data_IF_836712424288
#
_entry.id   IF_836712424288
#
_cell.length_a   1.000
_cell.length_b   1.000
_cell.length_c   1.000
_cell.angle_alpha   90.00
_cell.angle_beta   90.00
_cell.angle_gamma   90.00
#
_symmetry.space_group_name_H-M   'P 1'
#
loop_
_entity.id
_entity.type
_entity.pdbx_description
1 polymer ?
#
# COMPACT_ATOMS: atom_id res chain seq x y z
N UNK A 1 6.28 -39.53 -8.26
CA UNK A 1 7.06 -40.80 -7.58
C UNK A 1 7.26 -40.83 -6.15
N UNK A 2 6.54 -41.80 -5.12
CA UNK A 2 7.06 -42.34 -3.91
C UNK A 2 5.94 -41.66 -2.90
N UNK A 3 4.59 -41.65 -2.30
CA UNK A 3 3.85 -41.69 -1.04
C UNK A 3 4.89 -41.79 -0.06
N UNK A 4 4.71 -41.04 0.70
CA UNK A 4 4.42 -41.43 2.41
C UNK A 4 3.64 -40.79 3.05
N UNK A 5 2.60 -41.61 3.57
CA UNK A 5 1.77 -41.43 4.63
C UNK A 5 1.95 -41.61 5.75
N UNK A 6 1.45 -40.75 6.66
CA UNK A 6 1.79 -41.33 8.16
C UNK A 6 1.79 -39.57 9.16
N UNK A 7 1.00 -39.76 9.93
CA UNK A 7 0.97 -38.86 10.88
C UNK A 7 -0.02 -37.25 11.34
N UNK A 8 -1.18 -37.31 10.96
CA UNK A 8 -1.81 -36.40 11.78
C UNK A 8 -1.94 -36.08 13.46
N UNK A 9 -1.47 -35.13 13.94
CA UNK A 9 -2.01 -34.78 15.18
C UNK A 9 -0.97 -33.51 16.04
N UNK A 10 -1.82 -32.27 15.76
CA UNK A 10 -1.67 -31.20 16.26
C UNK A 10 0.17 -30.14 15.65
N UNK A 11 -0.66 -29.27 14.81
CA UNK A 11 0.11 -28.11 15.32
C UNK A 11 -0.97 -27.13 15.14
N UNK A 12 -1.68 -27.03 16.20
CA UNK A 12 -2.24 -25.37 16.22
C UNK A 12 -1.05 -24.16 16.27
N UNK A 13 -1.24 -23.41 15.67
CA UNK A 13 -0.73 -21.86 15.82
C UNK A 13 0.75 -21.76 14.94
N UNK A 14 0.36 -21.57 13.58
CA UNK A 14 0.99 -20.43 12.70
C UNK A 14 0.36 -19.40 12.27
N UNK A 15 0.04 -18.34 13.02
CA UNK A 15 -0.31 -17.16 12.36
C UNK A 15 1.18 -16.04 11.75
N UNK A 16 0.93 -15.96 11.22
CA UNK A 16 0.99 -14.67 10.94
C UNK A 16 2.70 -13.44 11.20
N UNK A 17 3.67 -13.74 10.69
CA UNK A 17 5.24 -12.92 10.68
C UNK A 17 5.87 -13.76 9.59
N UNK A 18 5.21 -13.00 8.46
CA UNK A 18 6.40 -12.99 7.41
C UNK A 18 6.95 -11.67 6.65
N UNK A 19 7.79 -11.07 7.79
CA UNK A 19 8.31 -10.19 7.90
C UNK A 19 9.54 -10.59 7.02
N UNK A 20 9.38 -9.90 5.51
CA UNK A 20 10.92 -9.56 4.81
C UNK A 20 11.63 -8.22 5.53
N UNK A 21 12.07 -9.20 6.14
CA UNK A 21 13.47 -8.20 6.71
C UNK A 21 14.24 -8.18 5.53
N UNK A 22 14.78 -7.28 4.95
CA UNK A 22 16.05 -6.88 4.40
C UNK A 22 17.43 -6.44 5.37
N UNK A 23 17.98 -7.57 6.06
CA UNK A 23 18.71 -7.17 7.08
C UNK A 23 20.12 -6.48 5.84
N UNK A 24 20.39 -5.50 5.82
CA UNK A 24 21.23 -4.74 5.87
C UNK A 24 21.43 -3.66 6.25
N UNK A 25 22.69 -4.16 7.66
CA UNK A 25 23.18 -3.35 8.17
C UNK A 25 24.00 -4.63 9.62
N UNK A 26 25.49 -4.40 9.99
CA UNK A 26 26.24 -3.59 9.96
C UNK A 26 27.35 -4.40 10.26
N UNK A 27 28.99 -4.54 10.12
CA UNK A 27 29.72 -5.38 10.38
C UNK A 27 30.46 -4.09 10.99
N UNK A 28 31.05 -3.94 12.88
CA UNK A 28 32.20 -3.49 13.27
C UNK A 28 33.07 -3.30 12.95
N UNK A 29 34.08 -2.84 12.02
CA UNK A 29 35.74 -2.93 12.18
C UNK A 29 36.35 -3.21 13.81
N UNK A 30 37.27 -4.25 13.73
CA UNK A 30 38.45 -4.15 14.83
C UNK A 30 39.61 -4.66 14.08
N UNK A 31 40.55 -3.69 14.21
CA UNK A 31 41.73 -4.34 13.21
C UNK A 31 43.03 -4.65 14.68
N UNK A 32 43.40 -5.99 14.21
CA UNK A 32 44.58 -6.01 15.25
C UNK A 32 45.86 -6.50 14.10
N UNK A 33 46.84 -5.90 13.90
CA UNK A 33 47.87 -5.26 13.15
C UNK A 33 48.96 -6.15 14.27
N UNK A 34 49.44 -7.30 13.35
CA UNK A 34 50.78 -7.94 13.76
C UNK A 34 51.90 -8.09 12.50
N UNK A 35 52.83 -8.78 12.42
CA UNK A 35 53.93 -8.16 11.44
C UNK A 35 54.38 -8.60 9.92
N UNK A 36 54.74 -7.59 8.98
CA UNK A 36 55.30 -7.97 7.89
C UNK A 36 56.09 -9.29 7.94
N UNK A 37 55.34 -10.07 6.69
CA UNK A 37 56.40 -11.07 6.12
C UNK A 37 57.10 -10.09 4.89
N UNK A 38 58.49 -10.24 4.86
CA UNK A 38 59.24 -9.36 3.52
C UNK A 38 58.95 -10.87 2.76
N UNK A 39 58.33 -10.69 1.67
CA UNK A 39 57.64 -11.67 0.39
C UNK A 39 58.37 -10.93 -0.58
N UNK A 40 60.12 -12.03 -0.69
CA UNK A 40 60.81 -11.57 -2.26
C UNK A 40 60.28 -11.90 -3.33
N UNK A 41 59.79 -10.92 -4.43
CA UNK A 41 59.30 -10.82 -5.67
C UNK A 41 60.09 -11.92 -6.59
N UNK A 42 59.85 -13.06 -6.69
CA UNK A 42 60.06 -13.92 -7.67
C UNK A 42 58.92 -14.43 -8.65
N UNK A 43 59.19 -13.70 -9.89
CA UNK A 43 58.52 -13.45 -10.95
C UNK A 43 58.20 -14.75 -11.76
N UNK A 44 57.14 -15.67 -11.62
CA UNK A 44 56.94 -16.32 -12.43
C UNK A 44 55.26 -16.79 -11.75
N UNK A 45 54.35 -16.80 -12.60
CA UNK A 45 52.90 -17.13 -11.81
C UNK A 45 51.84 -16.29 -11.44
N UNK A 46 51.93 -15.46 -11.66
CA UNK A 46 50.84 -13.94 -11.18
C UNK A 46 49.68 -14.18 -12.05
N UNK A 47 49.69 -14.40 -13.26
CA UNK A 47 48.66 -14.24 -14.63
C UNK A 47 47.91 -15.15 -14.40
N UNK A 48 48.13 -16.69 -14.09
CA UNK A 48 46.91 -18.08 -13.81
C UNK A 48 46.43 -17.98 -12.76
N UNK A 49 46.92 -17.06 -11.77
CA UNK A 49 46.38 -17.46 -10.10
C UNK A 49 45.14 -16.04 -10.53
N UNK A 50 45.46 -14.85 -11.08
CA UNK A 50 44.26 -13.78 -10.95
C UNK A 50 43.36 -14.00 -11.70
N UNK A 51 43.85 -14.75 -13.18
CA UNK A 51 42.62 -15.49 -14.46
C UNK A 51 41.55 -16.31 -13.19
N UNK A 52 41.90 -17.15 -12.40
CA UNK A 52 41.04 -17.89 -12.03
C UNK A 52 40.24 -17.15 -10.82
N UNK A 53 40.67 -16.36 -10.37
CA UNK A 53 39.90 -15.59 -9.52
C UNK A 53 38.62 -14.63 -10.11
N UNK A 54 38.73 -14.09 -10.68
CA UNK A 54 38.08 -13.23 -11.67
C UNK A 54 36.81 -14.20 -12.71
N UNK A 55 37.54 -15.40 -13.00
CA UNK A 55 36.08 -16.30 -13.42
C UNK A 55 35.60 -17.00 -12.20
N UNK A 56 35.85 -17.06 -10.87
CA UNK A 56 35.25 -17.75 -9.87
C UNK A 56 34.10 -16.45 -9.68
N UNK A 57 34.36 -15.58 -9.20
CA UNK A 57 33.60 -14.57 -9.27
C UNK A 57 32.50 -14.17 -9.97
N UNK A 58 32.94 -14.06 -11.02
CA UNK A 58 31.99 -13.76 -12.20
C UNK A 58 31.20 -15.54 -12.23
N UNK A 59 31.05 -16.38 -12.22
CA UNK A 59 30.54 -17.79 -12.24
C UNK A 59 29.71 -17.51 -10.90
N UNK A 60 30.01 -17.00 -9.72
CA UNK A 60 29.28 -16.90 -8.13
C UNK A 60 28.46 -15.98 -8.50
N UNK A 61 28.93 -14.55 -9.33
CA UNK A 61 28.11 -13.95 -9.93
C UNK A 61 26.28 -14.18 -10.47
N UNK A 62 27.53 -14.88 -11.94
CA UNK A 62 26.01 -15.47 -12.80
C UNK A 62 25.25 -16.36 -11.79
N UNK A 63 25.20 -17.30 -10.82
CA UNK A 63 25.09 -18.40 -10.38
C UNK A 63 23.82 -17.41 -8.99
N UNK A 64 24.66 -16.31 -8.54
CA UNK A 64 23.61 -16.00 -7.86
C UNK A 64 22.07 -15.13 -8.38
N UNK A 65 22.93 -14.53 -9.97
CA UNK A 65 22.16 -13.43 -10.79
C UNK A 65 20.96 -15.21 -11.11
N UNK A 66 21.12 -16.28 -11.43
CA UNK A 66 20.34 -17.24 -12.02
C UNK A 66 19.55 -17.74 -10.85
N UNK A 67 20.00 -17.59 -9.17
CA UNK A 67 18.96 -18.26 -8.54
C UNK A 67 17.99 -17.70 -7.82
N UNK A 68 18.24 -15.96 -8.12
CA UNK A 68 17.29 -14.83 -7.86
C UNK A 68 15.92 -14.92 -9.04
N UNK A 69 15.96 -15.99 -9.87
CA UNK A 69 14.94 -16.00 -10.71
C UNK A 69 13.66 -16.70 -9.75
N UNK A 70 13.13 -16.03 -8.66
CA UNK A 70 12.03 -16.40 -7.47
C UNK A 70 10.86 -15.69 -8.72
N UNK A 71 10.66 -16.73 -9.39
CA UNK A 71 8.89 -15.95 -10.30
C UNK A 71 7.84 -16.98 -9.47
N UNK A 72 6.71 -15.91 -9.16
CA UNK A 72 5.64 -16.19 -8.58
C UNK A 72 4.87 -17.50 -9.24
N UNK A 73 5.38 -18.29 -9.03
CA UNK A 73 5.07 -19.79 -10.17
C UNK A 73 3.85 -20.62 -8.99
N UNK A 74 3.57 -20.08 -8.46
CA UNK A 74 2.30 -20.32 -7.58
C UNK A 74 1.35 -19.50 -7.66
N UNK A 75 0.90 -18.56 -8.21
CA UNK A 75 -0.54 -17.72 -8.75
C UNK A 75 -0.96 -18.39 -9.61
N UNK A 76 -2.44 -18.67 -9.27
CA UNK A 76 -3.27 -19.40 -10.19
C UNK A 76 -3.39 -18.70 -11.71
N UNK A 77 -3.18 -18.74 -12.39
CA UNK A 77 -3.68 -17.78 -13.32
C UNK A 77 -5.30 -18.41 -14.65
N UNK A 78 -5.55 -19.50 -14.29
CA UNK A 78 -6.56 -20.18 -14.69
C UNK A 78 -7.97 -19.37 -13.77
N UNK A 79 -8.16 -20.02 -11.95
CA UNK A 79 -9.35 -19.67 -11.84
C UNK A 79 -9.59 -18.29 -10.85
N UNK A 80 -9.05 -17.50 -11.50
CA UNK A 80 -9.10 -15.78 -10.72
C UNK A 80 -10.46 -15.59 -10.62
N UNK A 81 -10.82 -14.35 -10.11
CA UNK A 81 -12.20 -13.64 -9.62
C UNK A 81 -11.86 -12.17 -9.92
N UNK A 82 -12.72 -12.04 -10.91
CA UNK A 82 -12.45 -10.47 -11.45
C UNK A 82 -13.39 -9.75 -10.91
N UNK A 83 -13.06 -8.13 -10.25
CA UNK A 83 -14.03 -7.33 -10.24
C UNK A 83 -13.96 -6.34 -11.21
N UNK A 84 -14.95 -6.08 -12.34
CA UNK A 84 -14.84 -4.96 -12.69
C UNK A 84 -16.59 -3.94 -12.83
N UNK A 85 -15.90 -2.77 -12.54
CA UNK A 85 -16.86 -1.38 -12.46
C UNK A 85 -16.47 0.01 -13.62
N UNK A 86 -16.73 -0.30 -14.58
CA UNK A 86 -17.21 0.69 -15.47
C UNK A 86 -17.35 1.55 -15.42
N UNK A 87 -18.48 1.90 -14.41
CA UNK A 87 -19.09 2.77 -13.90
C UNK A 87 -18.41 3.76 -12.95
N UNK A 88 -17.52 2.89 -12.21
CA UNK A 88 -16.59 3.31 -11.22
C UNK A 88 -15.40 4.10 -11.73
N UNK A 89 -15.05 5.17 -11.91
CA UNK A 89 -13.53 5.76 -12.86
C UNK A 89 -12.55 5.64 -11.95
N UNK A 90 -11.47 4.92 -12.56
CA UNK A 90 -10.31 4.35 -12.12
C UNK A 90 -10.53 3.58 -11.15
N UNK A 91 -11.76 2.57 -11.16
CA UNK A 91 -11.59 1.35 -10.05
C UNK A 91 -10.26 0.45 -10.35
N UNK A 92 -9.96 0.48 -9.25
CA UNK A 92 -8.40 -0.57 -9.35
C UNK A 92 -7.21 0.42 -9.14
N UNK A 93 -7.40 0.78 -8.87
CA UNK A 93 -6.25 2.52 -8.38
C UNK A 93 -5.33 2.22 -7.30
N UNK A 94 -6.24 1.97 -6.28
CA UNK A 94 -6.05 1.15 -4.98
C UNK A 94 -6.38 0.11 -4.28
N UNK A 95 -5.80 -1.10 -3.62
CA UNK A 95 -6.35 -1.76 -3.28
C UNK A 95 -5.72 -2.63 -2.11
N UNK A 96 -7.04 -3.10 -1.48
CA UNK A 96 -6.07 -3.33 -0.16
C UNK A 96 -7.00 -4.46 0.44
N UNK A 97 -6.54 -5.51 0.95
CA UNK A 97 -7.35 -6.96 2.00
C UNK A 97 -7.58 -6.27 2.93
N UNK A 98 -9.06 -6.70 3.90
CA UNK A 98 -9.15 -6.44 4.72
C UNK A 98 -10.28 -7.86 4.98
N UNK A 99 -9.85 -8.50 6.72
CA UNK A 99 -11.66 -9.54 7.56
C UNK A 99 -11.71 -8.73 8.62
N UNK A 100 -12.94 -9.26 8.46
CA UNK A 100 -13.95 -8.19 9.68
C UNK A 100 -14.95 -9.45 9.68
N UNK A 101 -15.42 -9.99 11.30
CA UNK A 101 -15.94 -10.39 11.84
C UNK A 101 -15.99 -12.21 10.86
N UNK A 102 -14.80 -12.53 10.46
CA UNK A 102 -14.75 -13.82 9.86
C UNK A 102 -14.51 -13.67 8.24
N UNK A 103 -15.00 -12.62 7.51
CA UNK A 103 -15.55 -12.24 6.40
C UNK A 103 -14.23 -11.24 5.44
N UNK A 104 -13.68 -11.98 4.72
CA UNK A 104 -12.87 -11.59 4.04
C UNK A 104 -13.31 -10.52 2.71
N UNK A 105 -13.01 -9.34 2.55
CA UNK A 105 -12.73 -8.23 1.75
C UNK A 105 -11.69 -7.94 0.85
N UNK A 106 -11.40 -7.60 -0.46
CA UNK A 106 -11.27 -7.07 -1.17
C UNK A 106 -11.86 -5.02 -0.93
N UNK A 107 -10.91 -4.74 -0.59
CA UNK A 107 -10.95 -3.14 -0.61
C UNK A 107 -10.34 -2.62 -1.89
N UNK A 108 -11.51 -1.79 -2.42
CA UNK A 108 -10.78 -1.28 -4.25
C UNK A 108 -11.51 0.40 -4.03
N UNK A 109 -10.43 0.82 -4.55
CA UNK A 109 -10.19 2.46 -4.46
C UNK A 109 -10.85 3.07 -6.09
N UNK A 110 -11.43 4.26 -6.50
CA UNK A 110 -12.00 4.61 -7.74
C UNK A 110 -12.00 5.90 -7.60
N UNK A 111 -11.32 6.60 -7.30
CA UNK A 111 -10.88 8.29 -7.26
C UNK A 111 -11.85 9.11 -7.95
N UNK A 112 -11.75 8.61 -9.22
CA UNK A 112 -13.05 9.50 -10.80
C UNK A 112 -14.26 8.96 -10.40
N UNK A 113 -14.67 7.69 -9.68
CA UNK A 113 -16.17 7.65 -9.04
C UNK A 113 -17.14 8.39 -8.89
N UNK A 114 -18.40 8.83 -9.76
CA UNK A 114 -19.49 9.45 -8.60
C UNK A 114 -19.85 8.60 -8.03
N UNK A 115 -20.45 9.65 -6.94
CA UNK A 115 -21.26 9.10 -5.85
C UNK A 115 -22.68 9.85 -5.74
N UNK A 116 -23.28 9.54 -4.53
CA UNK A 116 -24.75 10.13 -4.55
C UNK A 116 -24.33 11.56 -3.52
N UNK A 117 -23.09 12.24 -3.22
CA UNK A 117 -22.95 13.45 -2.74
C UNK A 117 -23.48 14.53 -3.59
N UNK A 118 -24.62 15.14 -3.10
CA UNK A 118 -25.07 16.45 -3.58
C UNK A 118 -24.02 17.32 -3.86
N UNK A 119 -24.01 17.92 -5.76
CA UNK A 119 -23.16 18.76 -6.03
C UNK A 119 -21.91 18.43 -6.13
N UNK A 120 -21.38 16.92 -6.35
CA UNK A 120 -20.06 16.67 -5.94
C UNK A 120 -19.88 15.87 -7.47
N UNK A 121 -18.76 16.05 -8.44
CA UNK A 121 -18.64 15.43 -9.28
C UNK A 121 -17.30 15.07 -9.22
N UNK A 122 -17.01 13.53 -9.66
CA UNK A 122 -15.80 12.43 -9.18
C UNK A 122 -15.33 12.93 -7.79
N UNK A 123 -16.58 12.17 -7.14
CA UNK A 123 -15.51 12.50 -5.79
C UNK A 123 -14.89 11.23 -5.46
N UNK A 124 -15.04 10.86 -6.12
CA UNK A 124 -14.03 8.86 -5.36
C UNK A 124 -15.17 8.47 -4.37
N UNK A 125 -14.89 7.22 -4.94
CA UNK A 125 -15.15 6.20 -4.04
C UNK A 125 -14.13 4.84 -3.80
N UNK A 126 -14.87 4.03 -2.01
CA UNK A 126 -14.05 2.51 -2.01
C UNK A 126 -15.25 2.13 -2.15
N UNK A 127 -14.86 0.60 -2.69
CA UNK A 127 -15.88 -0.42 -2.54
C UNK A 127 -15.53 -1.58 -1.74
N UNK A 128 -16.03 -1.89 -1.20
CA UNK A 128 -16.10 -3.68 -0.82
C UNK A 128 -16.40 -5.03 -1.47
N UNK A 129 -15.40 -6.02 -2.28
CA UNK A 129 -15.86 -6.72 -2.93
C UNK A 129 -15.53 -8.19 -2.37
N UNK A 130 -16.82 -8.79 -2.71
CA UNK A 130 -16.29 -10.60 -2.27
C UNK A 130 -15.24 -10.97 -2.30
N UNK A 131 -14.47 -11.81 -1.82
CA UNK A 131 -12.88 -12.44 -2.56
C UNK A 131 -13.42 -14.24 -2.81
N UNK A 132 -14.96 -14.35 -3.20
CA UNK A 132 -15.23 -15.32 -3.62
C UNK A 132 -16.25 -15.49 -4.98
N UNK A 133 -16.83 -14.26 -5.08
CA UNK A 133 -17.55 -13.80 -6.30
C UNK A 133 -17.39 -12.63 -7.03
N UNK A 134 -17.21 -13.13 -8.30
CA UNK A 134 -16.87 -12.43 -9.49
C UNK A 134 -17.83 -10.92 -9.25
N UNK A 135 -17.54 -9.65 -9.56
CA UNK A 135 -18.47 -8.82 -9.79
C UNK A 135 -19.19 -8.38 -8.71
N UNK A 136 -19.19 -8.99 -7.38
CA UNK A 136 -20.33 -8.29 -5.97
C UNK A 136 -18.81 -7.20 -5.27
N UNK A 137 -19.41 -5.71 -5.77
CA UNK A 137 -19.10 -5.11 -5.14
C UNK A 137 -19.93 -3.84 -4.84
N UNK A 138 -19.58 -4.13 -3.55
CA UNK A 138 -20.75 -2.24 -3.06
C UNK A 138 -19.73 -0.92 -2.30
N UNK A 139 -20.28 -0.40 -2.63
CA UNK A 139 -19.95 1.15 -1.95
C UNK A 139 -19.75 1.17 -0.75
N UNK A 140 -18.65 1.93 -0.07
CA UNK A 140 -19.05 1.96 1.26
C UNK A 140 -18.96 3.30 1.37
N UNK A 141 -20.29 4.08 1.98
CA UNK A 141 -20.56 5.34 2.32
C UNK A 141 -19.97 5.86 3.27
N UNK A 142 -18.79 6.25 2.86
CA UNK A 142 -18.00 7.15 4.15
C UNK A 142 -18.06 8.40 4.36
N UNK A 143 -18.86 9.00 3.74
CA UNK A 143 -19.19 10.65 3.96
C UNK A 143 -20.40 10.70 2.22
N UNK A 144 -21.60 10.60 2.81
CA UNK A 144 -23.19 11.31 1.83
C UNK A 144 -23.30 12.79 1.59
N UNK A 145 -22.34 13.18 2.11
CA UNK A 145 -22.08 15.34 2.42
C UNK A 145 -22.17 15.38 0.86
N UNK A 146 -22.34 16.62 0.33
CA UNK A 146 -21.67 17.75 -0.62
C UNK A 146 -20.36 18.13 0.15
N UNK A 147 -20.24 19.40 -0.89
CA UNK A 147 -19.39 20.53 -0.17
C UNK A 147 -19.86 21.22 0.75
N UNK A 148 -19.60 21.68 2.04
CA UNK A 148 -19.90 22.53 2.79
C UNK A 148 -19.14 24.11 2.52
N UNK A 149 -20.33 24.60 3.15
CA UNK A 149 -20.80 26.27 2.54
C UNK A 149 -21.15 26.98 4.37
N UNK A 150 -20.23 28.10 4.24
CA UNK A 150 -20.76 29.09 5.45
C UNK A 150 -21.51 30.42 5.15
N UNK A 151 -22.32 31.05 5.97
CA UNK A 151 -22.86 31.86 5.99
C UNK A 151 -21.90 33.20 6.12
N UNK A 152 -21.52 33.95 5.54
CA UNK A 152 -20.72 35.57 5.47
C UNK A 152 -21.20 36.57 5.10
N UNK A 153 -21.75 37.43 6.42
CA UNK A 153 -22.77 38.20 5.96
C UNK A 153 -24.28 38.54 4.37
N UNK A 154 -24.19 37.38 5.27
CA UNK A 154 -25.56 36.95 3.68
C UNK A 154 -25.67 35.96 2.64
N UNK A 155 -23.85 36.16 2.60
CA UNK A 155 -23.45 35.14 1.45
C UNK A 155 -22.63 33.99 1.42
N UNK A 156 -23.59 32.54 1.00
CA UNK A 156 -22.76 31.78 1.61
C UNK A 156 -21.65 31.43 0.43
N UNK A 157 -20.45 31.12 1.18
CA UNK A 157 -19.41 30.96 0.77
C UNK A 157 -18.30 29.61 0.55
N UNK A 158 -18.10 28.82 0.06
CA UNK A 158 -18.11 27.58 0.01
C UNK A 158 -16.41 27.72 0.50
N UNK A 159 -16.81 26.77 1.65
CA UNK A 159 -15.43 26.03 2.92
C UNK A 159 -14.54 25.16 2.33
N UNK A 160 -15.22 23.74 1.44
CA UNK A 160 -15.13 22.85 1.36
C UNK A 160 -14.96 22.53 -0.18
N UNK A 161 -13.76 21.96 -1.04
CA UNK A 161 -14.28 21.66 -2.15
C UNK A 161 -14.01 19.87 -2.45
N UNK A 162 -15.03 19.07 -2.70
CA UNK A 162 -15.23 17.89 -2.77
C UNK A 162 -14.77 17.26 -3.85
N UNK A 163 -15.63 17.87 -5.25
CA UNK A 163 -14.99 17.39 -6.62
C UNK A 163 -14.15 17.35 -7.00
N UNK A 164 -13.68 16.36 -7.82
CA UNK A 164 -12.16 15.84 -8.36
C UNK A 164 -11.25 15.67 -7.12
N UNK A 165 -11.88 15.45 -5.75
CA UNK A 165 -10.92 15.33 -4.85
C UNK A 165 -10.06 13.75 -4.39
N UNK A 166 -10.69 12.78 -5.51
CA UNK A 166 -9.79 12.12 -5.49
C UNK A 166 -9.74 10.58 -4.61
N UNK A 167 -11.10 10.48 -3.96
CA UNK A 167 -11.41 9.46 -2.67
C UNK A 167 -10.97 8.78 -2.99
N UNK A 168 -10.37 7.92 -2.59
CA UNK A 168 -10.13 6.01 -2.41
C UNK A 168 -9.22 6.42 -3.19
N UNK A 169 -7.96 7.16 -3.60
CA UNK A 169 -6.87 7.06 -4.16
C UNK A 169 -5.45 6.42 -3.26
N UNK A 170 -5.95 6.54 -2.03
CA UNK A 170 -5.03 5.47 -1.18
C UNK A 170 -5.90 4.79 0.00
N UNK A 171 -5.90 3.39 0.05
CA UNK A 171 -6.70 2.48 0.99
C UNK A 171 -5.41 1.84 1.99
N UNK A 172 -5.37 1.90 3.24
CA UNK A 172 -4.85 1.19 4.18
C UNK A 172 -6.10 0.35 5.19
N UNK A 173 -5.35 -0.82 5.40
CA UNK A 173 -6.05 -1.68 5.98
C UNK A 173 -5.06 -1.93 7.43
N UNK A 174 -5.90 -2.08 8.89
CA UNK A 174 -4.85 -2.44 9.43
C UNK A 174 -4.99 -3.98 9.83
N UNK A 175 -6.08 -4.87 8.91
CA UNK A 175 -5.98 -6.34 8.75
C UNK A 175 -7.20 -7.12 9.61
N UNK A 176 -7.06 -7.82 10.36
CA UNK A 176 -8.22 -8.23 10.62
C UNK A 176 -9.27 -7.58 11.89
N UNK A 177 -10.50 -7.74 11.70
CA UNK A 177 -10.71 -6.76 12.59
C UNK A 177 -10.70 -5.27 12.98
N UNK A 178 -9.45 -5.35 11.54
CA UNK A 178 -8.87 -3.73 12.40
C UNK A 178 -9.91 -2.44 11.93
N UNK A 179 -9.31 -1.18 11.44
CA UNK A 179 -9.69 -0.23 11.50
C UNK A 179 -9.35 -0.04 9.57
N UNK A 180 -10.03 1.27 8.49
CA UNK A 180 -9.70 0.99 7.62
C UNK A 180 -9.66 2.84 7.32
N UNK A 181 -8.63 2.84 6.32
CA UNK A 181 -8.21 4.21 5.95
C UNK A 181 -8.16 4.27 4.64
N UNK A 182 -9.31 5.70 3.89
CA UNK A 182 -9.32 5.63 2.53
C UNK A 182 -8.64 7.69 2.54
N UNK A 183 -8.26 7.87 2.02
CA UNK A 183 -8.16 9.10 1.71
C UNK A 183 -8.41 9.78 0.04
N UNK A 184 -7.94 11.59 0.51
CA UNK A 184 -8.65 11.95 -0.75
C UNK A 184 -7.70 13.19 -1.00
N UNK A 185 -6.59 12.65 -1.57
CA UNK A 185 -5.36 13.31 -1.63
C UNK A 185 -4.94 14.91 -2.51
N UNK A 186 -6.41 15.23 -3.24
CA UNK A 186 -6.53 16.55 -3.41
C UNK A 186 -8.08 17.00 -3.23
N UNK A 187 -8.48 16.62 -1.95
CA UNK A 187 -8.98 17.49 -1.27
C UNK A 187 -8.52 18.81 -0.81
N UNK A 188 -9.71 20.25 -1.28
CA UNK A 188 -9.31 21.38 -0.51
C UNK A 188 -10.41 21.99 0.28
N UNK A 189 -9.27 22.37 0.99
CA UNK A 189 -10.14 23.72 1.76
C UNK A 189 -10.16 25.10 2.15
N UNK A 190 -10.54 25.87 2.06
CA UNK A 190 -10.86 26.93 1.78
C UNK A 190 -9.70 27.76 3.14
N UNK A 191 -9.44 28.52 3.29
CA UNK A 191 -8.98 29.68 4.18
C UNK A 191 -10.14 30.69 4.76
N UNK A 192 -9.92 30.54 6.43
CA UNK A 192 -10.86 31.43 6.63
C UNK A 192 -11.47 32.65 6.41
N UNK A 193 -10.29 33.47 5.51
CA UNK A 193 -10.66 34.68 4.97
C UNK A 193 -11.43 34.25 3.52
N UNK A 194 -11.49 32.95 2.82
CA UNK A 194 -11.88 32.83 1.47
C UNK A 194 -10.91 33.16 0.48
N UNK A 195 -9.63 33.97 0.86
CA UNK A 195 -8.62 34.28 -0.42
C UNK A 195 -8.05 32.73 -0.77
N UNK A 196 -7.94 31.92 0.04
CA UNK A 196 -6.48 30.84 -0.53
C UNK A 196 -7.25 29.41 -0.53
N UNK A 197 -6.81 28.55 -1.43
CA UNK A 197 -7.23 27.46 -2.39
C UNK A 197 -5.89 26.55 -1.49
N UNK A 198 -6.50 25.66 -0.28
CA UNK A 198 -5.91 24.76 0.17
C UNK A 198 -5.77 22.86 -0.16
N UNK A 199 -5.19 22.99 -0.87
CA UNK A 199 -5.13 20.99 -1.17
C UNK A 199 -4.72 20.50 0.25
N UNK A 200 -5.53 20.38 0.91
CA UNK A 200 -5.04 19.74 2.43
C UNK A 200 -4.85 18.22 2.31
N UNK A 201 -5.85 17.92 1.82
CA UNK A 201 -5.93 16.45 1.62
C UNK A 201 -7.11 16.10 3.00
N UNK A 202 -7.74 14.92 3.09
CA UNK A 202 -8.60 14.43 3.72
C UNK A 202 -8.52 13.04 3.82
N UNK A 203 -8.66 12.47 5.27
CA UNK A 203 -8.62 10.93 5.13
C UNK A 203 -10.21 10.62 6.18
N UNK A 204 -10.51 9.57 5.70
CA UNK A 204 -11.65 8.63 6.76
C UNK A 204 -11.03 7.48 7.09
N UNK A 205 -11.65 7.74 8.38
CA UNK A 205 -11.08 6.41 9.18
C UNK A 205 -12.88 5.74 9.26
N UNK A 206 -12.65 4.16 8.90
CA UNK A 206 -14.16 3.32 9.18
C UNK A 206 -13.86 2.33 10.52
N UNK A 207 -14.78 2.20 11.36
CA UNK A 207 -14.71 1.49 12.33
C UNK A 207 -16.07 0.59 12.22
N UNK A 208 -15.88 -0.43 13.15
CA UNK A 208 -16.78 -1.32 13.55
C UNK A 208 -17.67 -1.93 12.57
N UNK A 209 -17.10 -2.57 11.37
CA UNK A 209 -17.58 -2.90 10.27
C UNK A 209 -18.57 -1.86 9.35
N UNK A 210 -17.79 -1.33 9.03
CA UNK A 210 -18.53 -0.02 7.85
C UNK A 210 -19.55 0.82 8.51
N UNK A 211 -19.52 0.69 9.75
CA UNK A 211 -20.96 1.23 10.66
C UNK A 211 -20.45 2.89 11.07
N UNK A 212 -19.18 3.45 12.06
CA UNK A 212 -18.75 4.10 12.12
C UNK A 212 -17.48 4.75 11.62
N UNK A 213 -17.76 6.27 10.88
CA UNK A 213 -16.43 7.16 9.83
C UNK A 213 -16.63 7.92 10.89
N UNK A 214 -15.19 8.48 10.56
CA UNK A 214 -14.55 9.47 10.94
C UNK A 214 -13.51 10.28 10.02
N UNK A 215 -13.78 11.24 9.84
CA UNK A 215 -12.92 12.33 9.19
C UNK A 215 -11.59 12.77 10.12
N UNK A 216 -10.73 12.57 9.00
CA UNK A 216 -9.56 12.74 9.91
C UNK A 216 -8.36 13.57 8.73
N UNK A 217 -7.89 15.06 9.00
CA UNK A 217 -7.53 15.78 8.22
C UNK A 217 -6.60 16.51 8.61
N UNK A 218 -4.96 16.06 9.18
CA UNK A 218 -4.18 16.77 9.93
C UNK A 218 -3.64 17.82 9.65
N UNK A 219 -3.62 17.96 7.69
CA UNK A 219 -2.90 18.98 7.34
C UNK A 219 -3.85 20.35 7.10
N UNK A 220 -5.28 20.17 7.80
CA UNK A 220 -6.11 21.31 7.72
C UNK A 220 -6.26 21.95 8.53
N UNK A 221 -5.11 22.42 9.29
CA UNK A 221 -4.98 23.52 10.32
C UNK A 221 -5.50 25.17 10.66
N UNK A 222 -5.46 25.44 11.45
CA UNK A 222 -5.95 26.73 11.77
C UNK A 222 -4.86 27.91 11.66
N UNK A 223 -3.66 27.16 11.77
CA UNK A 223 -2.27 28.05 11.79
C UNK A 223 -1.80 28.99 10.53
N UNK A 224 -2.56 28.86 9.69
CA UNK A 224 -1.97 29.68 8.19
C UNK A 224 -2.47 31.11 8.40
N UNK A 225 -2.46 31.65 9.86
CA UNK A 225 -2.54 33.13 10.08
C UNK A 225 -1.32 33.76 10.49
N UNK A 226 -0.58 33.89 9.10
CA UNK A 226 0.33 35.22 9.30
C UNK A 226 0.32 36.03 8.44
#
# INVERSE_FOLDING_TARGET
>A
FTFFTSGLHDLTRANEDAEIRCLLCSAPRAITAMPRPVFEARPDGLHHRVFTWLSGLTILRIFCILSNVAQAFNVDLNTFITHDRPDAGMFGFAVALHRDKGNSWLLVGAPQANTRQPNVTQGGAVFRCSVETANDCQEIAFDRTGSKYVDNNGHMEKIEEKSGQWFGATIHSSGVNGVIVACAPRYVYYSANFHRREPVGTCFVARNSFTHFQEYSPCRTRKFFY
#
